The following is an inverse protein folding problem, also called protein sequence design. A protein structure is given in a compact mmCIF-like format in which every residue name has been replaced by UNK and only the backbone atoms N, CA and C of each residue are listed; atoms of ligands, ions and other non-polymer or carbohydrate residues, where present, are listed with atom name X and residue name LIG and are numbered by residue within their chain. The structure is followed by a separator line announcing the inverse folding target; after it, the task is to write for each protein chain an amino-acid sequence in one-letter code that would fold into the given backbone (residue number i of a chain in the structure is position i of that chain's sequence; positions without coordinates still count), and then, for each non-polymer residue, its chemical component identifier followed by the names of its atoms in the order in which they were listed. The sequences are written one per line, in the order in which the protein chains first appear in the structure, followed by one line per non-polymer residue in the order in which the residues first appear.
data_IF_679134797443
#
_entry.id   IF_679134797443
#
_cell.length_a   1.000
_cell.length_b   1.000
_cell.length_c   1.000
_cell.angle_alpha   90.00
_cell.angle_beta   90.00
_cell.angle_gamma   90.00
#
_symmetry.space_group_name_H-M   'P 1'
#
loop_
_entity.id
_entity.type
_entity.pdbx_description
1 polymer ?
#
# COMPACT_ATOMS: atom_id res chain seq x y z
N UNK A 1 -14.57 45.54 -18.29
CA UNK A 1 -15.72 44.68 -17.73
C UNK A 1 -15.66 43.44 -17.94
N UNK A 2 -16.73 43.18 -17.26
CA UNK A 2 -17.66 41.55 -16.66
C UNK A 2 -16.28 40.69 -16.15
N UNK A 3 -15.93 40.35 -14.96
CA UNK A 3 -16.31 39.72 -14.19
C UNK A 3 -17.04 38.20 -13.91
N UNK A 4 -16.30 36.90 -13.71
CA UNK A 4 -16.38 35.65 -12.99
C UNK A 4 -17.30 34.73 -13.01
N UNK A 5 -18.00 33.64 -12.70
CA UNK A 5 -16.82 32.96 -11.66
C UNK A 5 -16.73 31.17 -11.91
N UNK A 6 -16.33 30.90 -11.33
CA UNK A 6 -16.67 29.22 -10.53
C UNK A 6 -15.71 28.36 -11.25
N UNK A 7 -14.89 28.23 -9.32
CA UNK A 7 -14.87 26.94 -8.64
C UNK A 7 -15.26 25.89 -9.24
N UNK A 8 -14.44 24.45 -8.96
CA UNK A 8 -14.90 23.29 -8.43
C UNK A 8 -14.21 22.10 -9.79
N UNK A 9 -13.07 21.27 -9.38
CA UNK A 9 -12.66 19.99 -9.73
C UNK A 9 -11.71 19.27 -9.12
N UNK A 10 -11.53 19.23 -7.92
CA UNK A 10 -10.72 18.41 -7.29
C UNK A 10 -10.66 17.08 -8.18
N UNK A 11 -10.18 16.39 -8.50
CA UNK A 11 -9.15 15.25 -8.76
C UNK A 11 -7.78 15.18 -9.18
N UNK A 12 -7.10 14.72 -8.56
CA UNK A 12 -5.46 14.53 -8.66
C UNK A 12 -5.70 13.19 -9.61
N UNK A 13 -4.86 13.83 -10.71
CA UNK A 13 -4.71 12.66 -12.00
C UNK A 13 -3.75 11.83 -11.57
N UNK A 14 -4.40 10.67 -11.02
CA UNK A 14 -4.45 9.52 -10.71
C UNK A 14 -4.19 8.49 -11.91
N UNK A 15 -3.50 8.60 -13.14
CA UNK A 15 -3.15 8.01 -13.86
C UNK A 15 -1.76 7.62 -14.28
N UNK A 16 -1.31 6.44 -14.09
CA UNK A 16 -0.05 6.30 -13.96
C UNK A 16 1.35 6.60 -14.12
N UNK A 17 1.69 5.27 -12.75
CA UNK A 17 2.86 4.72 -12.10
C UNK A 17 2.64 3.73 -12.54
N UNK A 18 2.78 2.88 -13.40
CA UNK A 18 3.01 1.18 -13.90
C UNK A 18 4.47 1.15 -14.09
N UNK A 19 5.57 1.31 -13.43
CA UNK A 19 6.32 -0.13 -13.44
C UNK A 19 6.84 -0.90 -11.97
N UNK A 20 6.37 -0.76 -11.10
CA UNK A 20 6.98 -1.14 -9.85
C UNK A 20 5.72 -2.23 -9.75
N UNK A 21 4.46 -1.66 -9.65
CA UNK A 21 3.54 -2.82 -9.13
C UNK A 21 3.58 -4.26 -9.80
N UNK A 22 4.20 -4.51 -11.09
CA UNK A 22 4.89 -5.70 -11.97
C UNK A 22 5.62 -6.52 -10.99
N UNK A 23 6.91 -5.57 -10.63
CA UNK A 23 7.79 -5.95 -9.69
C UNK A 23 7.11 -6.67 -8.44
N UNK A 24 6.05 -6.22 -7.70
CA UNK A 24 5.37 -6.82 -6.34
C UNK A 24 4.83 -7.84 -6.70
N UNK A 25 3.78 -7.65 -8.19
CA UNK A 25 3.39 -8.81 -8.45
C UNK A 25 3.70 -10.21 -8.72
N UNK A 26 5.30 -10.78 -9.09
CA UNK A 26 6.17 -11.46 -8.84
C UNK A 26 6.38 -11.53 -7.25
N UNK A 27 6.01 -10.89 -6.51
CA UNK A 27 6.78 -11.33 -5.13
C UNK A 27 5.51 -11.48 -4.10
N UNK A 28 3.40 -11.13 -5.23
CA UNK A 28 2.69 -11.78 -4.26
C UNK A 28 2.45 -12.66 -4.37
N UNK A 29 2.87 -13.19 -6.25
CA UNK A 29 2.62 -14.53 -6.43
C UNK A 29 3.60 -15.89 -5.83
N UNK A 30 4.76 -15.45 -5.78
CA UNK A 30 5.68 -16.10 -4.51
C UNK A 30 5.48 -16.77 -3.35
N UNK A 31 4.40 -15.77 -2.80
CA UNK A 31 3.80 -15.82 -1.57
C UNK A 31 2.36 -15.88 -1.38
N UNK A 32 1.92 -16.35 -2.28
CA UNK A 32 0.60 -16.58 -2.71
C UNK A 32 0.12 -17.51 -2.03
N UNK A 33 -1.17 -17.77 -1.27
CA UNK A 33 -1.49 -18.88 -0.50
C UNK A 33 -0.92 -18.86 0.40
N UNK A 34 0.25 -18.45 0.85
CA UNK A 34 1.37 -18.59 2.12
C UNK A 34 0.84 -17.71 3.33
N UNK A 35 0.06 -16.67 3.01
CA UNK A 35 -0.70 -15.49 4.09
C UNK A 35 0.82 -14.57 3.99
N UNK A 36 1.64 -14.66 3.73
CA UNK A 36 2.99 -14.06 4.11
C UNK A 36 3.03 -12.66 3.47
N UNK A 37 3.73 -11.54 4.52
CA UNK A 37 3.44 -10.50 4.23
C UNK A 37 5.39 -10.04 3.79
N UNK A 38 5.80 -9.46 3.16
CA UNK A 38 7.41 -8.96 2.47
C UNK A 38 7.32 -7.44 3.16
N UNK A 39 7.78 -6.76 4.05
CA UNK A 39 8.05 -5.47 4.14
C UNK A 39 9.66 -5.35 3.52
N UNK A 40 9.25 -4.43 2.45
CA UNK A 40 10.55 -3.44 1.50
C UNK A 40 10.95 -2.26 1.78
N UNK A 41 11.94 -2.20 1.90
CA UNK A 41 12.59 -0.36 1.70
C UNK A 41 12.68 0.16 0.59
N UNK A 42 12.96 1.60 0.64
CA UNK A 42 12.87 2.42 -0.48
C UNK A 42 13.91 1.63 -1.78
N UNK A 43 15.01 0.95 -1.67
CA UNK A 43 15.43 0.11 -2.49
C UNK A 43 14.87 -0.67 -3.14
N UNK A 44 13.87 -1.01 -2.99
CA UNK A 44 12.56 -2.08 -3.43
C UNK A 44 13.64 -3.99 -2.53
N UNK A 45 14.32 -3.53 -1.42
CA UNK A 45 14.62 -5.12 -1.32
C UNK A 45 14.27 -5.20 0.23
N UNK A 46 13.74 -6.83 0.19
CA UNK A 46 12.71 -7.03 0.94
C UNK A 46 13.67 -6.94 2.63
N UNK A 47 13.41 -6.51 3.13
CA UNK A 47 13.92 -6.10 4.44
C UNK A 47 13.51 -7.36 4.94
N UNK A 48 12.26 -7.80 5.22
CA UNK A 48 11.25 -8.69 6.49
C UNK A 48 10.64 -9.91 6.04
N UNK A 49 10.50 -11.01 5.95
CA UNK A 49 9.18 -11.75 6.00
C UNK A 49 8.43 -11.97 7.10
N UNK A 50 7.10 -11.88 7.22
CA UNK A 50 6.18 -11.82 8.26
C UNK A 50 5.03 -12.19 7.87
N UNK A 51 4.50 -13.22 8.71
CA UNK A 51 3.12 -13.75 8.80
C UNK A 51 2.03 -12.42 8.54
N UNK A 52 0.97 -12.86 7.51
CA UNK A 52 -0.06 -11.68 7.41
C UNK A 52 -0.79 -11.66 8.86
N UNK A 53 -0.73 -12.49 9.37
CA UNK A 53 -1.52 -12.71 10.94
C UNK A 53 -1.25 -11.84 11.67
N UNK A 54 0.07 -11.67 11.69
CA UNK A 54 0.72 -11.07 12.70
C UNK A 54 1.66 -9.59 12.01
N UNK A 55 1.19 -9.65 10.90
CA UNK A 55 2.06 -8.06 10.29
C UNK A 55 0.76 -7.29 10.64
N UNK A 56 -0.33 -7.47 11.45
CA UNK A 56 -0.48 -5.82 11.94
C UNK A 56 0.44 -5.45 13.14
N UNK A 57 0.82 -6.58 13.72
CA UNK A 57 1.51 -6.36 14.97
C UNK A 57 3.14 -5.87 14.99
N UNK A 58 3.48 -6.92 13.78
CA UNK A 58 4.67 -6.41 13.17
C UNK A 58 4.95 -4.85 12.26
N UNK A 59 3.91 -4.66 11.59
CA UNK A 59 3.79 -2.75 11.04
C UNK A 59 3.71 -2.34 12.31
N UNK A 60 3.37 -2.24 13.42
CA UNK A 60 3.95 -1.23 14.65
C UNK A 60 5.09 -1.23 15.52
N UNK A 61 5.80 -2.04 14.67
CA UNK A 61 7.12 -2.24 15.20
C UNK A 61 8.20 -2.06 14.32
N UNK A 62 7.52 -2.15 13.44
CA UNK A 62 8.89 -1.30 12.08
C UNK A 62 9.36 -0.43 12.17
N UNK A 63 10.37 -0.23 11.82
CA UNK A 63 11.45 0.82 11.77
C UNK A 63 11.17 1.56 10.60
N UNK A 64 11.38 3.29 10.56
CA UNK A 64 10.98 3.89 9.28
C UNK A 64 11.48 3.54 8.00
N UNK A 65 12.43 2.56 8.39
CA UNK A 65 12.72 2.22 6.71
C UNK A 65 12.66 1.38 6.00
N UNK A 66 11.03 0.54 6.23
CA UNK A 66 10.17 -0.11 5.75
C UNK A 66 9.10 1.52 4.44
N UNK A 67 9.43 1.51 3.22
CA UNK A 67 8.46 2.20 2.62
C UNK A 67 7.54 1.27 1.98
N UNK A 68 8.00 0.16 1.69
CA UNK A 68 7.07 -0.60 1.31
C UNK A 68 6.25 -1.79 1.78
N UNK A 69 4.98 -2.42 1.76
CA UNK A 69 4.43 -3.41 2.07
C UNK A 69 3.60 -4.33 1.15
N UNK A 70 4.26 -5.73 0.98
CA UNK A 70 3.58 -6.57 -0.10
C UNK A 70 2.62 -7.67 1.18
N UNK A 71 1.34 -7.91 0.96
CA UNK A 71 1.40 -8.91 1.45
C UNK A 71 -0.07 -9.90 0.40
N UNK A 72 -0.09 -11.07 0.74
CA UNK A 72 -0.82 -12.03 0.24
C UNK A 72 -1.98 -11.71 1.64
N UNK A 73 -2.97 -10.56 1.15
CA UNK A 73 -4.21 -10.83 2.05
C UNK A 73 -4.99 -9.53 1.79
N UNK A 74 -5.90 -9.21 2.51
CA UNK A 74 -6.99 -8.17 2.46
C UNK A 74 -6.33 -7.12 3.11
N UNK A 75 -6.63 -5.77 2.21
CA UNK A 75 -6.16 -4.35 2.67
C UNK A 75 -7.49 -3.82 3.48
N UNK A 76 -6.91 -3.88 4.89
CA UNK A 76 -8.21 -3.39 5.68
C UNK A 76 -7.83 -1.62 6.07
N UNK A 77 -8.91 -1.01 6.50
CA UNK A 77 -8.31 0.16 6.94
C UNK A 77 -7.49 0.27 7.75
N UNK A 78 -7.86 -0.58 8.79
CA UNK A 78 -6.54 -0.63 10.02
C UNK A 78 -5.38 -0.89 9.42
N UNK A 79 -4.77 -1.76 8.31
CA UNK A 79 -3.78 -1.76 8.08
C UNK A 79 -3.73 -0.47 7.39
N UNK A 80 -4.28 -0.12 6.71
CA UNK A 80 -3.68 1.80 6.44
C UNK A 80 -3.36 2.63 7.12
N UNK A 81 -4.20 2.47 8.06
CA UNK A 81 -4.25 3.51 9.31
C UNK A 81 -2.81 3.41 9.96
N UNK A 82 -2.16 1.80 10.45
CA UNK A 82 -1.11 1.67 10.95
C UNK A 82 0.28 1.64 9.89
N UNK A 83 -0.09 1.77 8.85
CA UNK A 83 0.83 1.60 7.52
C UNK A 83 1.51 3.31 7.58
N UNK A 84 0.19 4.05 7.63
CA UNK A 84 0.26 5.36 7.29
C UNK A 84 1.33 5.94 8.38
N UNK A 85 0.77 5.89 9.80
CA UNK A 85 1.32 6.03 11.03
C UNK A 85 2.85 5.72 10.82
N UNK A 86 3.60 5.13 10.44
CA UNK A 86 4.51 4.39 10.43
C UNK A 86 5.40 5.23 9.26
N UNK A 87 4.89 5.90 8.23
CA UNK A 87 5.33 6.09 7.17
C UNK A 87 5.60 5.50 6.21
N UNK A 88 4.80 4.12 6.24
CA UNK A 88 4.51 3.66 5.00
C UNK A 88 3.89 4.15 3.18
N UNK A 89 4.90 4.23 2.54
CA UNK A 89 4.34 5.06 1.27
C UNK A 89 3.52 4.06 0.30
N UNK A 90 3.78 2.64 0.33
CA UNK A 90 3.28 1.99 -0.64
C UNK A 90 2.77 0.30 0.13
N UNK A 91 1.03 0.14 -0.14
CA UNK A 91 0.56 -1.11 0.68
C UNK A 91 -0.22 -1.79 -0.78
N UNK A 92 0.29 -2.97 -0.84
CA UNK A 92 0.40 -4.09 -2.25
C UNK A 92 -0.30 -5.35 -0.94
N UNK A 93 -1.43 -5.27 -1.29
CA UNK A 93 -2.27 -6.43 -1.33
C UNK A 93 -2.67 -7.60 -2.11
N UNK A 94 -3.14 -8.84 -2.09
CA UNK A 94 -4.18 -9.37 -3.01
C UNK A 94 -5.70 -8.83 -3.63
N UNK A 95 -6.22 -7.80 -2.10
CA UNK A 95 -7.35 -7.70 -2.39
C UNK A 95 -7.65 -6.65 -1.60
N UNK A 96 -8.41 -5.57 -2.25
CA UNK A 96 -9.11 -4.31 -1.59
C UNK A 96 -9.76 -4.81 -0.54
N UNK A 97 -9.92 -4.68 0.64
CA UNK A 97 -11.17 -4.34 1.44
C UNK A 97 -11.83 -3.60 2.01
N UNK A 98 -12.61 -3.35 2.94
CA UNK A 98 -13.87 -2.03 2.97
C UNK A 98 -12.74 -0.79 3.66
N UNK A 99 -12.30 0.03 2.48
CA UNK A 99 -11.42 1.07 2.96
C UNK A 99 -12.20 2.31 2.63
N UNK A 100 -12.59 2.93 3.51
CA UNK A 100 -13.39 4.22 3.54
C UNK A 100 -12.56 5.52 3.02
N UNK A 101 -10.92 5.95 3.70
CA UNK A 101 -10.67 6.94 3.28
C UNK A 101 -9.25 6.32 3.18
N UNK A 102 -8.23 6.56 2.32
CA UNK A 102 -7.09 6.89 1.87
C UNK A 102 -5.88 7.74 2.23
N UNK A 103 -5.07 7.96 2.98
CA UNK A 103 -4.50 9.44 3.35
C UNK A 103 -3.55 9.64 2.11
N UNK A 104 -3.44 10.66 2.06
CA UNK A 104 -2.44 11.68 1.25
C UNK A 104 -1.31 10.61 0.12
N UNK A 105 -0.76 10.70 1.34
CA UNK A 105 0.89 10.04 1.51
C UNK A 105 0.85 8.35 1.55
N UNK A 106 -0.31 7.71 1.53
CA UNK A 106 -0.41 6.37 1.35
C UNK A 106 -1.18 5.97 0.18
N UNK A 107 -0.24 5.06 -0.87
CA UNK A 107 -1.01 4.43 -2.11
C UNK A 107 -1.11 2.88 -1.56
N UNK A 108 -2.40 2.56 -1.91
CA UNK A 108 -3.14 1.52 -1.87
C UNK A 108 -3.01 0.14 -3.18
N UNK A 109 -2.28 -0.78 -3.52
CA UNK A 109 -2.47 -1.43 -4.68
C UNK A 109 -2.75 -2.59 -4.14
N UNK A 110 -4.52 -2.99 -5.23
CA UNK A 110 -4.56 -4.36 -4.98
C UNK A 110 -4.24 -5.22 -6.07
N UNK A 111 -3.50 -6.28 -6.18
CA UNK A 111 -3.02 -7.17 -7.02
C UNK A 111 -4.05 -8.61 -7.22
N UNK A 112 -5.60 -8.64 -7.91
CA UNK A 112 -6.23 -9.16 -7.95
C UNK A 112 -5.68 -10.45 -8.99
N UNK A 113 -5.36 -11.60 -8.65
CA UNK A 113 -5.61 -12.74 -9.53
C UNK A 113 -6.71 -13.29 -10.04
#
# INVERSE_FOLDING_TARGET
ESAKPKTESAKPKMESIKPDVDRFQSHIDDISGSFTARLIDEKNRVLKEVPVRDLANELKDVKNTVKTVVFDGVITQRLVDIAFERGIENLVGIKKGSITKIPASLYVHAISN
#
